data_IF_500374456434
#
_entry.id   IF_500374456434
#
_cell.length_a   1.000
_cell.length_b   1.000
_cell.length_c   1.000
_cell.angle_alpha   90.00
_cell.angle_beta   90.00
_cell.angle_gamma   90.00
#
_symmetry.space_group_name_H-M   'P 1'
#
loop_
_entity.id
_entity.type
_entity.pdbx_description
1 polymer ?
#
# COMPACT_ATOMS: atom_id res chain seq x y z
N UNK A 1 1.18 22.12 -15.17
CA UNK A 1 1.13 22.18 -13.72
C UNK A 1 0.11 21.38 -13.43
N UNK A 2 -1.09 20.60 -13.70
CA UNK A 2 -2.28 19.93 -13.41
C UNK A 2 -1.69 18.35 -13.40
N UNK A 3 -0.92 18.64 -14.35
CA UNK A 3 -0.48 16.63 -14.46
C UNK A 3 0.29 16.58 -13.22
N UNK A 4 1.11 17.13 -13.18
CA UNK A 4 2.35 17.24 -12.27
C UNK A 4 1.62 17.17 -10.73
N UNK A 5 0.68 17.56 -10.38
CA UNK A 5 -0.49 17.49 -9.04
C UNK A 5 -1.02 16.52 -9.30
N UNK A 6 -1.53 15.87 -10.35
CA UNK A 6 -2.32 14.83 -10.47
C UNK A 6 -0.87 13.34 -10.05
N UNK A 7 -0.56 13.76 -10.62
CA UNK A 7 0.92 12.67 -10.30
C UNK A 7 1.24 12.77 -8.53
N UNK A 8 1.38 13.89 -8.10
CA UNK A 8 1.99 13.25 -7.09
C UNK A 8 0.70 13.36 -5.98
N UNK A 9 -0.33 13.71 -6.41
CA UNK A 9 -1.53 13.40 -5.16
C UNK A 9 -1.56 11.78 -4.88
N UNK A 10 -1.60 11.14 -6.81
CA UNK A 10 -1.46 9.60 -6.75
C UNK A 10 -0.51 9.08 -5.97
N UNK A 11 0.64 9.57 -5.81
CA UNK A 11 1.84 9.04 -5.31
C UNK A 11 1.69 9.21 -3.43
N UNK A 12 1.20 10.34 -3.20
CA UNK A 12 0.70 10.56 -1.64
C UNK A 12 -0.06 9.97 -1.77
N UNK A 13 -0.93 9.60 -2.73
CA UNK A 13 -2.47 8.36 -2.04
C UNK A 13 -1.61 6.94 -2.04
N UNK A 14 -0.94 6.37 -3.02
CA UNK A 14 -0.53 5.16 -2.76
C UNK A 14 0.23 4.83 -1.60
N UNK A 15 1.07 5.90 -0.95
CA UNK A 15 1.73 6.03 -0.03
C UNK A 15 1.19 5.89 1.38
N UNK A 16 -0.41 6.23 1.08
CA UNK A 16 -1.06 6.09 2.30
C UNK A 16 -1.63 4.52 1.88
N UNK A 17 -2.16 3.97 0.93
CA UNK A 17 -2.56 2.91 1.01
C UNK A 17 -1.73 1.96 1.06
N UNK A 18 -0.52 1.81 0.82
CA UNK A 18 1.35 1.13 1.53
C UNK A 18 0.98 1.07 2.89
N UNK A 19 0.98 2.34 3.41
CA UNK A 19 1.32 2.10 4.85
C UNK A 19 -0.23 1.74 5.60
N UNK A 20 -1.51 1.71 5.51
CA UNK A 20 -2.27 1.38 5.70
C UNK A 20 -2.85 -0.73 5.65
N UNK A 21 -1.96 -0.71 4.55
CA UNK A 21 -1.84 -2.44 4.19
C UNK A 21 -0.65 -3.12 4.73
N UNK A 22 0.59 -2.03 5.07
CA UNK A 22 1.79 -2.51 6.32
C UNK A 22 1.07 -2.68 7.43
N UNK A 23 0.34 -1.56 8.36
CA UNK A 23 -0.90 -1.79 9.37
C UNK A 23 -1.41 -2.83 9.27
N UNK A 24 -2.22 -3.25 8.56
CA UNK A 24 -2.94 -4.49 8.71
C UNK A 24 -2.07 -5.69 8.85
N UNK A 25 -0.95 -5.78 7.97
CA UNK A 25 -0.24 -6.72 7.87
C UNK A 25 0.82 -6.90 9.58
N UNK A 26 1.05 -5.90 10.26
CA UNK A 26 2.07 -5.39 11.42
C UNK A 26 0.86 -5.81 12.63
N UNK A 27 -0.45 -5.18 12.53
CA UNK A 27 -1.57 -4.90 13.70
C UNK A 27 -2.18 -5.79 13.52
N UNK A 28 -2.49 -6.58 12.58
CA UNK A 28 -3.52 -7.35 11.84
C UNK A 28 -4.01 -8.78 12.94
N UNK A 29 -2.69 -9.07 13.51
CA UNK A 29 -2.60 -10.33 14.66
C UNK A 29 -3.18 -9.58 16.00
N UNK A 30 -3.12 -8.12 16.49
CA UNK A 30 -3.03 -7.28 17.46
C UNK A 30 -5.07 -7.17 17.89
N UNK A 31 -5.15 -6.94 16.70
CA UNK A 31 -6.66 -6.38 16.76
C UNK A 31 -7.65 -6.73 16.16
N UNK A 32 -7.50 -7.92 14.89
CA UNK A 32 -8.58 -8.75 14.84
C UNK A 32 -8.76 -9.66 15.68
N UNK A 33 -8.04 -10.48 16.39
CA UNK A 33 -8.19 -11.53 17.15
C UNK A 33 -8.89 -11.30 18.36
N UNK A 34 -9.24 -9.58 19.03
CA UNK A 34 -10.20 -9.35 19.77
C UNK A 34 -11.35 -8.81 19.38
N UNK A 35 -11.64 -9.42 17.69
CA UNK A 35 -13.20 -9.03 17.34
C UNK A 35 -13.42 -10.19 16.80
N UNK A 36 -13.15 -12.16 17.30
CA UNK A 36 -14.13 -13.06 16.90
C UNK A 36 -14.07 -13.34 15.74
N UNK A 37 -13.02 -13.28 14.64
CA UNK A 37 -12.68 -13.74 13.03
C UNK A 37 -11.50 -14.97 13.31
N UNK A 38 -12.76 -15.55 12.59
CA UNK A 38 -11.29 -16.84 12.35
C UNK A 38 -9.94 -16.58 12.44
N UNK A 39 -9.48 -17.55 12.77
CA UNK A 39 -7.58 -17.42 12.20
C UNK A 39 -7.34 -17.64 10.91
N UNK A 40 -8.35 -18.32 10.01
CA UNK A 40 -8.34 -18.91 8.93
C UNK A 40 -8.34 -17.39 8.32
N UNK A 41 -9.43 -16.42 8.60
CA UNK A 41 -9.54 -15.19 7.84
C UNK A 41 -8.71 -14.39 8.32
N UNK A 42 -8.46 -14.11 9.12
CA UNK A 42 -7.08 -13.48 9.83
C UNK A 42 -5.89 -13.41 9.10
N UNK A 43 -5.87 -14.85 8.55
CA UNK A 43 -4.60 -15.33 7.57
C UNK A 43 -4.84 -14.73 6.51
N UNK A 44 -5.90 -14.93 6.07
CA UNK A 44 -6.71 -14.28 4.51
C UNK A 44 -6.34 -12.86 4.43
N UNK A 45 -7.09 -12.31 5.41
CA UNK A 45 -6.63 -10.93 5.12
C UNK A 45 -5.42 -10.18 5.14
N UNK A 46 -4.20 -11.14 5.81
CA UNK A 46 -3.05 -10.43 6.12
C UNK A 46 -2.23 -11.11 5.00
N UNK A 47 -2.31 -12.08 3.98
CA UNK A 47 -1.98 -12.80 2.80
C UNK A 47 -2.72 -11.56 1.79
N UNK A 48 -4.21 -10.91 1.67
CA UNK A 48 -4.43 -10.42 0.85
C UNK A 48 -3.37 -8.81 0.81
N UNK A 49 -3.21 -8.71 2.44
CA UNK A 49 -2.60 -7.14 2.44
C UNK A 49 -1.00 -7.15 1.87
N UNK A 50 -0.47 -8.11 2.01
CA UNK A 50 0.97 -8.56 1.33
C UNK A 50 0.86 -8.43 0.10
N UNK A 51 -0.28 -8.78 -0.74
CA UNK A 51 -0.55 -9.21 -2.39
C UNK A 51 -0.80 -7.27 -2.27
N UNK A 52 -1.56 -6.38 -1.77
CA UNK A 52 -2.07 -5.10 -2.12
C UNK A 52 0.11 -4.30 -1.38
N UNK A 53 0.55 -5.01 -0.82
CA UNK A 53 1.43 -4.30 -0.71
C UNK A 53 2.62 -4.64 -1.70
N UNK A 54 2.55 -5.76 -2.40
CA UNK A 54 3.28 -5.83 -3.85
C UNK A 54 3.10 -4.47 -4.87
N UNK A 55 1.74 -4.58 -5.01
CA UNK A 55 0.99 -4.27 -6.30
C UNK A 55 1.55 -2.58 -6.00
N UNK A 56 1.75 -2.12 -4.95
CA UNK A 56 1.62 -0.64 -4.64
C UNK A 56 3.38 -0.03 -4.84
N UNK A 57 3.79 -0.69 -4.33
CA UNK A 57 5.34 -1.32 -5.11
C UNK A 57 5.56 -0.75 -5.87
N UNK A 58 5.09 -1.79 -6.59
CA UNK A 58 5.11 -1.81 -8.56
C UNK A 58 4.49 -0.33 -8.94
N UNK A 59 3.28 0.49 -8.68
CA UNK A 59 2.41 1.50 -8.89
C UNK A 59 3.53 2.84 -8.51
N UNK A 60 4.56 2.47 -7.07
CA UNK A 60 5.25 3.84 -6.93
C UNK A 60 6.36 3.40 -7.53
N UNK A 61 6.76 2.36 -8.07
CA UNK A 61 7.72 2.20 -9.16
C UNK A 61 7.86 3.23 -10.21
N UNK A 62 6.38 2.49 -10.48
CA UNK A 62 6.18 3.20 -12.28
C UNK A 62 5.61 4.94 -12.17
N UNK A 63 4.93 4.85 -11.07
CA UNK A 63 5.21 6.81 -10.88
C UNK A 63 5.75 7.44 -10.57
N UNK A 64 7.25 6.96 -9.96
CA UNK A 64 8.35 7.20 -9.82
C UNK A 64 9.34 7.35 -10.82
N UNK A 65 9.46 6.50 -12.17
CA UNK A 65 10.51 6.23 -12.89
C UNK A 65 10.44 8.10 -13.72
N UNK A 66 9.57 8.52 -14.19
CA UNK A 66 9.66 9.76 -14.72
C UNK A 66 10.01 11.05 -13.62
N UNK A 67 10.61 10.28 -13.23
CA UNK A 67 11.12 11.56 -11.94
C UNK A 67 12.76 11.15 -11.69
N UNK A 68 13.05 10.28 -11.91
CA UNK A 68 14.63 9.64 -12.52
C UNK A 68 15.06 9.99 -13.24
N UNK A 69 14.31 10.08 -14.48
CA UNK A 69 14.95 10.08 -15.77
C UNK A 69 15.07 11.53 -15.98
N UNK A 70 14.36 12.82 -15.47
CA UNK A 70 14.46 14.37 -15.52
C UNK A 70 15.69 14.76 -15.07
N UNK A 71 16.61 13.57 -14.62
CA UNK A 71 18.07 14.65 -14.14
C UNK A 71 18.75 14.34 -15.78
N UNK A 72 18.58 15.04 -16.46
CA UNK A 72 19.90 15.11 -18.07
C UNK A 72 19.39 16.40 -18.26
#
# INVERSE_FOLDING_TARGET
>A
MRDKRVNLFVIIFSLYVLYLSISVVLNGEVSLKYNAVSMEDINHIIHYALLVIVYEIIVLLVLLLPFSHKRK
#
